data_IF_635902847187
#
_entry.id   IF_635902847187
#
_cell.length_a   1.000
_cell.length_b   1.000
_cell.length_c   1.000
_cell.angle_alpha   90.00
_cell.angle_beta   90.00
_cell.angle_gamma   90.00
#
_symmetry.space_group_name_H-M   'P 1'
#
loop_
_entity.id
_entity.type
_entity.pdbx_description
1 polymer ?
#
# COMPACT_ATOMS: atom_id res chain seq x y z
N UNK A 1 4.46 -2.48 -3.25
CA UNK A 1 4.64 -2.71 -4.43
C UNK A 1 6.54 -2.03 -4.72
N UNK A 2 6.31 -0.40 -4.76
CA UNK A 2 7.65 -0.16 -5.37
C UNK A 2 8.40 0.00 -4.45
N UNK A 3 8.35 0.69 -2.48
CA UNK A 3 8.99 0.56 -1.53
C UNK A 3 9.41 -1.08 -1.42
N UNK A 4 8.98 -2.09 -1.69
CA UNK A 4 9.33 -3.76 -1.72
C UNK A 4 10.33 -3.73 -2.38
N UNK A 5 10.23 -3.42 -3.56
CA UNK A 5 11.08 -4.24 -4.51
C UNK A 5 12.43 -3.05 -4.67
N UNK A 6 12.60 -1.94 -4.42
CA UNK A 6 13.28 -0.90 -4.48
C UNK A 6 14.26 -1.02 -3.58
N UNK A 7 13.34 -0.49 -2.23
CA UNK A 7 14.43 -0.45 -0.64
C UNK A 7 14.53 -2.01 0.26
N UNK A 8 13.41 -2.30 0.44
CA UNK A 8 13.47 -3.56 0.94
C UNK A 8 14.58 -5.16 0.39
N UNK A 9 13.95 -4.80 -1.00
CA UNK A 9 14.87 -5.81 -1.62
C UNK A 9 15.70 -5.83 -2.14
N UNK A 10 16.02 -4.05 -2.64
CA UNK A 10 16.92 -3.34 -3.27
C UNK A 10 17.48 -3.93 -4.47
N UNK A 11 16.08 -4.13 -4.83
CA UNK A 11 16.28 -4.41 -6.65
C UNK A 11 16.11 -6.21 -6.59
N UNK A 12 16.70 -7.09 -5.88
CA UNK A 12 17.06 -8.25 -6.36
C UNK A 12 15.79 -9.30 -5.74
N UNK A 13 15.72 -9.75 -7.15
CA UNK A 13 14.37 -10.44 -6.83
C UNK A 13 14.72 -11.90 -7.61
N UNK A 14 14.27 -13.41 -6.15
CA UNK A 14 14.15 -14.46 -6.93
C UNK A 14 13.04 -14.98 -7.93
N UNK A 15 13.70 -15.30 -9.39
CA UNK A 15 12.49 -15.36 -10.25
C UNK A 15 12.08 -16.94 -10.00
N UNK A 16 13.43 -17.51 -9.44
CA UNK A 16 12.98 -19.00 -9.91
C UNK A 16 11.45 -19.03 -8.26
N UNK A 17 11.75 -18.70 -7.62
CA UNK A 17 10.93 -18.47 -6.26
C UNK A 17 9.48 -17.91 -6.92
N UNK A 18 9.59 -17.03 -7.59
CA UNK A 18 8.30 -16.24 -8.04
C UNK A 18 6.89 -17.95 -8.46
N UNK A 19 7.89 -18.41 -9.09
CA UNK A 19 6.69 -19.64 -10.27
C UNK A 19 6.94 -20.78 -9.23
N UNK A 20 7.75 -21.05 -8.10
CA UNK A 20 7.47 -22.15 -7.60
C UNK A 20 6.57 -22.20 -6.66
N UNK A 21 5.34 -23.04 -6.75
CA UNK A 21 4.35 -23.54 -5.53
C UNK A 21 4.45 -23.73 -4.86
N UNK A 22 5.80 -24.72 -4.46
CA UNK A 22 5.84 -25.15 -3.11
C UNK A 22 7.18 -23.96 -2.22
N UNK A 23 7.68 -22.82 -3.06
CA UNK A 23 8.30 -21.85 -2.42
C UNK A 23 8.14 -21.59 -0.77
N UNK A 24 8.92 -20.77 -0.29
CA UNK A 24 8.19 -20.33 0.79
C UNK A 24 7.19 -19.06 0.75
N UNK A 25 5.81 -19.99 1.03
CA UNK A 25 4.53 -18.88 0.92
C UNK A 25 4.89 -18.49 2.06
N UNK A 26 4.76 -16.84 2.46
CA UNK A 26 4.44 -16.22 2.99
C UNK A 26 2.74 -16.36 4.06
N UNK A 27 2.60 -16.86 4.77
CA UNK A 27 1.25 -17.50 5.38
C UNK A 27 0.19 -17.77 4.54
N UNK A 28 0.30 -18.71 4.12
CA UNK A 28 -0.54 -19.16 3.14
C UNK A 28 -0.53 -19.00 1.68
N UNK A 29 0.06 -17.72 1.11
CA UNK A 29 0.52 -17.49 -0.05
C UNK A 29 0.38 -15.64 0.09
N UNK A 30 -0.21 -15.15 0.80
CA UNK A 30 -0.56 -14.03 1.34
C UNK A 30 0.58 -13.48 2.54
N UNK A 31 0.91 -11.99 1.72
CA UNK A 31 1.79 -11.45 2.81
C UNK A 31 1.19 -10.37 3.71
N UNK A 32 0.83 -11.14 5.02
CA UNK A 32 0.28 -10.56 5.87
C UNK A 32 0.67 -8.46 6.08
N UNK A 33 2.22 -8.45 6.10
CA UNK A 33 2.62 -7.30 6.64
C UNK A 33 2.28 -5.87 4.95
N UNK A 34 1.92 -6.94 4.10
CA UNK A 34 1.07 -6.22 3.33
C UNK A 34 0.59 -5.70 2.55
N UNK A 35 -0.70 -6.78 3.49
CA UNK A 35 -2.30 -6.72 3.66
C UNK A 35 -2.38 -5.20 4.50
N UNK A 36 -1.81 -4.92 5.73
CA UNK A 36 -1.80 -4.00 6.38
C UNK A 36 -1.20 -2.83 6.22
N UNK A 37 0.07 -3.09 5.76
CA UNK A 37 0.43 -1.80 5.15
C UNK A 37 -0.61 -1.46 4.13
N UNK A 38 -1.47 -2.05 2.82
CA UNK A 38 -2.00 -1.40 2.00
C UNK A 38 -3.23 -1.11 2.61
N UNK A 39 -4.02 -1.35 3.83
CA UNK A 39 -5.29 -0.78 4.07
C UNK A 39 -4.82 0.32 5.22
N UNK A 40 -3.44 0.56 5.75
CA UNK A 40 -3.07 1.58 6.36
C UNK A 40 -2.94 2.85 5.54
N UNK A 41 -2.34 2.69 4.55
CA UNK A 41 -2.13 4.02 3.31
C UNK A 41 -3.83 4.03 3.05
N UNK A 42 -4.74 3.13 2.79
CA UNK A 42 -6.03 4.00 2.45
C UNK A 42 -6.59 4.30 3.65
N UNK A 43 -6.76 4.02 4.66
CA UNK A 43 -7.52 4.98 5.99
C UNK A 43 -6.71 5.93 6.29
N UNK A 44 -5.26 5.97 6.20
CA UNK A 44 -4.79 7.11 6.55
C UNK A 44 -4.91 8.31 5.60
N UNK A 45 -5.21 7.51 4.31
CA UNK A 45 -5.57 8.41 2.91
C UNK A 45 -6.98 9.44 2.82
N UNK A 46 -8.28 8.55 3.93
CA UNK A 46 -9.47 8.97 3.93
C UNK A 46 -9.74 9.72 5.21
N UNK A 47 -8.84 9.67 6.24
CA UNK A 47 -8.78 10.45 7.30
C UNK A 47 -7.68 12.27 6.67
N UNK A 48 -6.70 11.61 6.40
CA UNK A 48 -6.01 13.24 5.60
C UNK A 48 -7.33 13.90 5.24
N UNK A 49 -7.52 13.00 3.78
CA UNK A 49 -8.76 13.86 3.28
C UNK A 49 -9.82 14.46 3.49
N UNK A 50 -10.60 13.80 4.39
CA UNK A 50 -11.46 14.17 5.27
C UNK A 50 -11.39 15.55 6.25
N UNK A 51 -9.78 15.48 6.40
CA UNK A 51 -9.60 16.42 7.71
C UNK A 51 -9.20 17.48 7.11
N UNK A 52 -8.75 17.54 5.70
CA UNK A 52 -8.16 19.21 4.59
C UNK A 52 -9.31 19.88 4.03
N UNK A 53 -10.97 19.14 4.40
CA UNK A 53 -12.16 19.75 3.53
C UNK A 53 -11.85 19.82 2.09
N UNK A 54 -11.25 19.25 1.34
CA UNK A 54 -10.98 19.05 -0.11
C UNK A 54 -12.18 18.99 -0.55
N UNK A 55 -12.44 19.72 -1.92
CA UNK A 55 -13.71 19.75 -2.65
C UNK A 55 -13.95 17.79 -2.35
N UNK A 56 -14.52 17.30 -2.04
CA UNK A 56 -15.15 15.71 -2.36
C UNK A 56 -15.59 15.69 -3.71
N UNK A 57 -15.20 14.80 -4.85
CA UNK A 57 -15.83 14.32 -5.81
C UNK A 57 -16.57 13.19 -5.31
N UNK A 58 -17.35 13.34 -6.09
CA UNK A 58 -18.60 12.10 -5.49
C UNK A 58 -18.18 11.22 -6.76
N UNK A 59 -18.13 10.39 -6.40
CA UNK A 59 -18.67 9.07 -7.52
C UNK A 59 -20.09 8.18 -6.75
N UNK A 60 -20.99 8.56 -7.69
CA UNK A 60 -22.32 8.55 -7.09
C UNK A 60 -22.17 8.81 -5.74
N UNK A 61 -22.62 8.08 -4.29
CA UNK A 61 -22.25 8.34 -2.94
C UNK A 61 -20.86 7.99 -2.37
N UNK A 62 -19.74 7.82 -2.67
CA UNK A 62 -18.70 7.71 -2.56
C UNK A 62 -18.30 9.13 -2.91
N UNK A 63 -17.67 9.56 -1.38
CA UNK A 63 -17.03 10.66 -1.16
C UNK A 63 -15.25 10.47 -1.62
N UNK A 64 -15.30 10.92 -2.81
CA UNK A 64 -13.35 10.48 -3.45
C UNK A 64 -13.22 11.60 -3.03
N UNK A 65 -11.78 11.79 -2.48
CA UNK A 65 -10.67 12.87 -2.10
C UNK A 65 -10.05 13.55 -3.25
N UNK A 66 -10.06 14.77 -3.40
CA UNK A 66 -9.27 15.61 -4.43
C UNK A 66 -8.32 14.55 -4.98
N UNK A 67 -8.19 13.81 -6.07
CA UNK A 67 -7.38 12.84 -6.49
C UNK A 67 -5.94 13.26 -6.84
N UNK A 68 -5.47 14.61 -6.55
CA UNK A 68 -3.92 15.19 -6.79
C UNK A 68 -3.13 14.39 -5.73
N UNK A 69 -3.82 14.90 -4.66
CA UNK A 69 -2.62 14.95 -2.95
C UNK A 69 -2.74 13.47 -2.49
N UNK A 70 -4.41 12.83 -2.79
CA UNK A 70 -4.49 11.73 -1.70
C UNK A 70 -3.84 10.75 -1.86
N UNK A 71 -3.68 10.33 -2.83
CA UNK A 71 -3.00 8.81 -3.23
C UNK A 71 -1.37 9.34 -2.81
N UNK A 72 -0.71 10.26 -2.88
CA UNK A 72 0.60 10.68 -2.23
C UNK A 72 0.29 9.94 -0.95
N UNK A 73 -0.32 10.71 -0.10
CA UNK A 73 -0.67 10.40 1.40
C UNK A 73 -1.16 8.94 1.54
N UNK A 74 -1.70 8.12 0.89
CA UNK A 74 -1.61 6.75 1.00
C UNK A 74 0.04 6.07 0.52
N UNK A 75 0.39 6.45 -0.74
CA UNK A 75 1.55 5.79 -1.22
C UNK A 75 2.59 5.70 0.16
N UNK A 76 2.99 7.23 0.91
CA UNK A 76 3.58 7.55 1.98
C UNK A 76 3.62 6.64 3.08
N UNK A 77 2.24 6.74 3.56
CA UNK A 77 1.56 5.95 4.73
C UNK A 77 1.59 4.32 4.43
N UNK A 78 1.22 3.73 2.99
CA UNK A 78 1.48 2.47 2.99
C UNK A 78 3.68 2.11 2.90
N UNK A 79 4.27 2.98 2.50
CA UNK A 79 5.41 2.79 2.26
C UNK A 79 6.28 3.25 4.15
N UNK A 80 5.71 3.48 4.79
CA UNK A 80 6.36 3.38 6.17
C UNK A 80 6.06 2.19 7.09
N UNK A 81 4.57 2.09 6.62
CA UNK A 81 4.44 1.10 7.05
C UNK A 81 5.00 -0.16 7.23
N UNK A 82 4.75 -0.60 5.68
CA UNK A 82 5.26 -1.76 5.03
C UNK A 82 7.47 -1.45 5.62
N UNK A 83 7.75 -0.50 5.44
CA UNK A 83 9.46 -0.59 5.80
C UNK A 83 9.74 -1.02 7.33
N UNK A 84 8.54 -0.27 8.32
CA UNK A 84 8.11 -0.64 9.97
C UNK A 84 8.33 -2.03 9.85
N UNK A 85 7.32 -2.84 10.00
CA UNK A 85 7.12 -4.07 9.68
C UNK A 85 7.64 -5.82 8.70
N UNK A 86 8.40 -4.85 7.77
CA UNK A 86 9.14 -5.96 6.78
C UNK A 86 10.59 -6.06 7.62
#
# INVERSE_FOLDING_TARGET
MVIDHWIFRRGKIDIALLYDPEGPQVSGGFSVIGLVSFFAGIIGEYIISASRGAPQVYFNFIPVPSIELAWYYGFFISAIVHLTLS
#
